data_IF_280458363785
#
_entry.id   IF_280458363785
#
_cell.length_a   1.000
_cell.length_b   1.000
_cell.length_c   1.000
_cell.angle_alpha   90.00
_cell.angle_beta   90.00
_cell.angle_gamma   90.00
#
_symmetry.space_group_name_H-M   'P 1'
#
loop_
_entity.id
_entity.type
_entity.pdbx_description
1 polymer ?
#
# COMPACT_ATOMS: atom_id res chain seq x y z
N UNK A 1 32.34 -52.25 61.35
CA UNK A 1 33.60 -53.33 60.22
C UNK A 1 33.41 -52.76 58.99
N UNK A 2 34.61 -52.12 59.17
CA UNK A 2 36.05 -52.57 58.34
C UNK A 2 35.77 -53.25 56.57
N UNK A 3 36.28 -52.57 55.84
CA UNK A 3 38.28 -52.03 55.77
C UNK A 3 38.43 -51.41 54.46
N UNK A 4 38.80 -50.41 54.70
CA UNK A 4 39.92 -49.68 53.70
C UNK A 4 41.19 -50.71 52.57
N UNK A 5 41.93 -50.29 51.83
CA UNK A 5 41.94 -49.01 50.85
C UNK A 5 42.38 -49.91 49.41
N UNK A 6 43.01 -49.28 48.15
CA UNK A 6 43.98 -48.50 47.71
C UNK A 6 43.03 -47.94 46.59
N UNK A 7 43.35 -46.22 46.11
CA UNK A 7 44.79 -45.26 46.31
C UNK A 7 45.62 -46.09 44.52
N UNK A 8 45.00 -44.58 43.94
CA UNK A 8 45.92 -44.50 42.80
C UNK A 8 45.88 -42.88 42.67
N UNK A 9 46.82 -42.29 42.76
CA UNK A 9 46.87 -40.72 42.31
C UNK A 9 47.76 -40.07 41.82
N UNK A 10 47.92 -39.20 40.70
CA UNK A 10 49.09 -38.50 40.10
C UNK A 10 48.14 -37.11 39.79
N UNK A 11 47.80 -35.71 40.42
CA UNK A 11 48.45 -34.47 40.85
C UNK A 11 48.11 -33.61 39.70
N UNK A 12 47.80 -32.42 40.01
CA UNK A 12 48.07 -30.80 40.24
C UNK A 12 48.42 -30.70 38.49
N UNK A 13 47.89 -29.63 38.09
CA UNK A 13 47.87 -28.32 39.07
C UNK A 13 46.75 -27.29 38.82
N UNK A 14 46.32 -26.30 39.58
CA UNK A 14 45.53 -24.97 39.47
C UNK A 14 46.13 -24.11 39.23
N UNK A 15 46.17 -23.54 37.92
CA UNK A 15 46.34 -22.04 38.51
C UNK A 15 45.29 -20.85 37.31
N UNK A 16 44.64 -20.45 38.41
CA UNK A 16 43.91 -18.85 37.90
C UNK A 16 44.85 -17.73 37.98
N UNK A 17 44.78 -17.09 37.26
CA UNK A 17 45.59 -15.62 37.49
C UNK A 17 45.46 -14.16 36.32
N UNK A 18 44.09 -13.76 37.07
CA UNK A 18 44.04 -12.38 36.35
C UNK A 18 45.03 -11.33 36.89
N UNK A 19 45.10 -11.10 35.86
CA UNK A 19 46.13 -9.41 35.72
C UNK A 19 45.83 -8.79 34.41
N UNK A 20 44.99 -7.93 35.12
CA UNK A 20 44.76 -6.85 33.89
C UNK A 20 46.17 -5.73 34.20
N UNK A 21 46.65 -4.86 33.14
CA UNK A 21 47.14 -3.98 33.21
C UNK A 21 47.51 -2.91 31.70
N UNK A 22 47.10 -2.50 30.85
CA UNK A 22 47.06 -1.20 30.18
C UNK A 22 47.77 -1.45 28.96
N UNK A 23 47.89 -1.13 27.56
CA UNK A 23 48.31 -0.94 26.38
C UNK A 23 47.39 -0.65 25.72
N UNK A 24 47.52 0.68 25.67
CA UNK A 24 47.13 1.86 24.00
C UNK A 24 45.73 1.76 23.81
N UNK A 25 44.69 2.49 24.17
CA UNK A 25 44.55 3.81 23.60
C UNK A 25 44.77 4.36 21.89
N UNK A 26 44.64 3.90 21.16
CA UNK A 26 44.81 4.71 19.55
C UNK A 26 43.18 4.97 19.37
N UNK A 27 42.78 6.14 19.74
CA UNK A 27 41.77 6.41 19.19
C UNK A 27 42.05 6.85 17.76
N UNK A 28 41.60 5.82 16.66
CA UNK A 28 40.74 5.72 15.47
C UNK A 28 39.41 7.08 15.21
N UNK A 29 39.49 8.31 14.85
CA UNK A 29 38.35 8.78 14.54
C UNK A 29 38.27 8.10 13.36
N UNK A 30 36.98 7.04 13.54
CA UNK A 30 35.90 6.96 12.04
C UNK A 30 34.86 7.59 12.67
N UNK A 31 34.56 8.60 12.70
CA UNK A 31 32.89 8.86 12.75
C UNK A 31 32.05 8.63 11.88
N UNK A 32 31.83 7.34 12.17
CA UNK A 32 30.92 6.00 11.49
C UNK A 32 29.38 6.64 12.54
N UNK A 33 28.37 8.05 12.31
CA UNK A 33 27.21 7.83 12.67
C UNK A 33 26.48 6.79 12.49
N UNK A 34 26.32 6.15 13.04
CA UNK A 34 25.08 5.06 13.32
C UNK A 34 23.71 5.67 12.90
N UNK A 35 23.55 6.50 12.29
CA UNK A 35 22.10 7.25 11.42
C UNK A 35 20.78 6.06 12.02
N UNK A 36 20.51 5.56 12.93
CA UNK A 36 19.89 5.59 13.73
C UNK A 36 18.52 6.07 12.45
N UNK A 37 17.83 5.38 11.23
CA UNK A 37 16.95 6.62 11.07
C UNK A 37 15.91 6.25 11.62
N UNK A 38 14.92 7.42 11.66
CA UNK A 38 14.17 7.67 12.81
C UNK A 38 13.03 6.73 11.94
N UNK A 39 12.58 5.22 13.10
CA UNK A 39 11.13 4.70 12.47
C UNK A 39 10.31 5.83 12.01
N UNK A 40 9.16 5.74 11.24
CA UNK A 40 8.70 6.17 10.43
C UNK A 40 7.57 6.73 11.53
N UNK A 41 7.15 7.98 11.84
CA UNK A 41 6.15 8.40 13.00
C UNK A 41 4.88 8.04 12.46
N UNK A 42 4.04 7.88 13.22
CA UNK A 42 2.66 7.57 12.37
C UNK A 42 2.21 9.01 12.97
N UNK A 43 2.01 8.95 11.49
CA UNK A 43 1.24 10.08 11.00
C UNK A 43 1.76 11.06 9.84
N UNK A 44 3.31 10.10 9.23
CA UNK A 44 3.42 10.92 8.00
C UNK A 44 2.75 9.97 6.70
N UNK A 45 1.44 10.84 6.20
CA UNK A 45 1.09 9.79 5.37
C UNK A 45 2.13 9.71 4.07
N UNK A 46 1.62 8.66 2.72
CA UNK A 46 2.72 8.17 2.21
C UNK A 46 2.77 9.25 1.38
N UNK A 47 4.35 9.81 0.89
CA UNK A 47 4.83 10.91 0.13
C UNK A 47 3.75 12.02 -0.74
N UNK A 48 4.00 13.04 -0.79
CA UNK A 48 3.16 13.62 -2.14
C UNK A 48 4.19 13.08 -3.07
N UNK A 49 3.19 13.17 -4.47
CA UNK A 49 3.09 13.20 -5.72
C UNK A 49 4.32 14.49 -6.26
N UNK A 50 5.02 15.04 -7.04
CA UNK A 50 6.28 16.18 -7.26
C UNK A 50 5.08 16.94 -8.21
N UNK A 51 4.05 16.47 -8.71
CA UNK A 51 3.05 16.76 -9.89
C UNK A 51 1.97 17.15 -9.63
N UNK A 52 1.43 17.43 -8.03
CA UNK A 52 -0.15 17.36 -6.96
C UNK A 52 -0.83 18.02 -8.79
N UNK A 53 -1.76 17.21 -8.90
CA UNK A 53 -3.03 17.45 -9.85
C UNK A 53 -2.62 17.68 -11.35
N UNK A 54 -1.51 17.43 -11.27
CA UNK A 54 -1.28 16.99 -13.04
C UNK A 54 -0.89 15.93 -13.65
N UNK A 55 -1.28 14.80 -13.42
CA UNK A 55 -1.06 13.31 -13.34
C UNK A 55 -1.22 13.31 -15.15
N UNK A 56 -1.95 13.56 -16.12
CA UNK A 56 -2.53 13.51 -17.37
C UNK A 56 -1.23 14.32 -18.19
N UNK A 57 -0.55 15.54 -17.64
CA UNK A 57 0.21 15.71 -18.20
C UNK A 57 1.75 15.16 -18.04
N UNK A 58 1.81 13.65 -17.32
CA UNK A 58 3.26 13.57 -16.51
C UNK A 58 3.57 12.57 -17.38
N UNK A 59 5.24 11.90 -17.77
CA UNK A 59 5.14 10.78 -18.36
C UNK A 59 4.36 9.39 -17.82
N UNK A 60 3.90 8.87 -18.17
CA UNK A 60 3.16 7.27 -17.60
C UNK A 60 4.51 6.90 -16.82
N UNK A 61 5.72 6.59 -17.02
CA UNK A 61 6.94 6.05 -15.95
C UNK A 61 7.04 7.02 -14.61
N UNK A 62 6.98 8.17 -14.68
CA UNK A 62 7.28 8.81 -13.59
C UNK A 62 5.83 8.61 -12.06
N UNK A 63 4.48 8.48 -13.18
CA UNK A 63 3.49 8.05 -12.21
C UNK A 63 3.69 6.60 -11.61
N UNK A 64 4.22 5.85 -12.27
CA UNK A 64 4.59 4.14 -12.23
C UNK A 64 5.52 4.27 -11.22
N UNK A 65 6.91 5.33 -11.32
CA UNK A 65 7.70 5.44 -10.26
C UNK A 65 7.21 6.18 -9.32
N UNK A 66 6.36 7.20 -9.03
CA UNK A 66 5.67 7.49 -7.79
C UNK A 66 4.73 6.20 -7.13
N UNK A 67 4.33 5.17 -7.97
CA UNK A 67 3.07 3.99 -7.25
C UNK A 67 4.06 3.40 -6.43
N UNK A 68 5.62 3.18 -7.00
CA UNK A 68 6.52 1.68 -6.38
C UNK A 68 7.11 2.10 -4.83
N UNK A 69 7.25 3.38 -4.82
CA UNK A 69 7.48 4.15 -3.78
C UNK A 69 6.26 4.11 -2.67
N UNK A 70 4.65 3.74 -2.76
CA UNK A 70 3.60 3.88 -1.86
C UNK A 70 4.18 2.29 -1.44
N UNK A 71 3.55 2.03 -0.22
CA UNK A 71 2.74 1.11 0.35
C UNK A 71 1.81 0.60 0.23
N UNK A 72 1.02 -0.88 -0.47
CA UNK A 72 -0.08 -1.38 -0.26
C UNK A 72 -0.59 -2.43 1.27
N UNK A 73 -1.61 -2.18 1.39
CA UNK A 73 -1.72 -3.28 2.41
C UNK A 73 -2.10 -4.43 1.91
N UNK A 74 -1.76 -5.09 1.92
CA UNK A 74 -2.51 -6.73 1.34
C UNK A 74 -2.66 -7.62 2.41
N UNK A 75 -2.70 -7.03 3.91
CA UNK A 75 -3.30 -8.01 5.22
C UNK A 75 -4.75 -8.57 4.62
N UNK A 76 -5.02 -9.73 5.40
CA UNK A 76 -6.62 -10.16 5.17
C UNK A 76 -7.61 -9.17 5.83
N UNK A 77 -8.19 -8.96 5.26
CA UNK A 77 -9.18 -7.63 4.81
C UNK A 77 -8.92 -6.32 4.82
N UNK A 78 -7.54 -6.28 4.45
CA UNK A 78 -8.12 -4.60 3.72
C UNK A 78 -8.16 -4.46 2.29
N UNK A 79 -8.05 -5.14 1.85
CA UNK A 79 -8.42 -5.34 0.35
C UNK A 79 -9.83 -6.95 -0.17
N UNK A 80 -9.86 -6.41 -0.78
CA UNK A 80 -11.24 -7.64 -1.64
C UNK A 80 -10.81 -7.97 -2.89
N UNK A 81 -11.30 -9.38 -3.36
CA UNK A 81 -10.57 -10.17 -4.47
C UNK A 81 -12.25 -11.00 -4.81
N UNK A 82 -12.06 -10.21 -5.77
CA UNK A 82 -13.60 -10.46 -6.97
C UNK A 82 -13.67 -11.37 -8.48
N UNK A 83 -14.05 -11.96 -8.66
CA UNK A 83 -14.39 -11.99 -10.49
C UNK A 83 -15.36 -10.93 -11.03
N UNK A 84 -14.83 -9.72 -11.54
CA UNK A 84 -15.60 -8.68 -12.15
C UNK A 84 -16.65 -9.60 -12.95
N UNK A 85 -17.73 -8.58 -13.00
CA UNK A 85 -18.71 -8.40 -14.58
C UNK A 85 -18.80 -8.28 -15.25
N UNK A 86 -18.52 -8.66 -16.76
CA UNK A 86 -18.59 -8.36 -17.93
C UNK A 86 -19.62 -8.39 -18.41
N UNK A 87 -20.69 -7.54 -19.34
CA UNK A 87 -21.74 -7.73 -20.13
C UNK A 87 -21.31 -8.08 -21.14
N UNK A 88 -21.82 -9.33 -21.90
CA UNK A 88 -21.69 -9.59 -22.86
C UNK A 88 -23.04 -8.93 -23.96
N UNK A 89 -22.34 -7.63 -24.81
CA UNK A 89 -23.27 -7.31 -25.70
C UNK A 89 -24.04 -7.91 -26.89
N UNK A 90 -23.66 -9.38 -26.88
CA UNK A 90 -23.87 -10.02 -28.53
C UNK A 90 -24.53 -10.73 -27.67
N UNK A 91 -24.84 -11.61 -26.48
CA UNK A 91 -26.02 -11.88 -25.85
C UNK A 91 -27.54 -10.93 -26.40
N UNK A 92 -28.44 -11.80 -26.55
CA UNK A 92 -30.10 -11.19 -26.48
C UNK A 92 -30.72 -11.74 -26.11
N UNK A 93 -31.21 -11.25 -24.66
CA UNK A 93 -30.33 -9.54 -24.33
C UNK A 93 -28.99 -9.70 -23.72
N UNK A 94 -28.83 -8.55 -24.02
CA UNK A 94 -26.99 -8.56 -23.27
C UNK A 94 -27.50 -8.99 -21.85
N UNK A 95 -26.14 -9.52 -21.44
CA UNK A 95 -26.27 -10.59 -20.16
C UNK A 95 -24.83 -10.74 -19.36
N UNK A 96 -25.02 -10.40 -17.94
CA UNK A 96 -23.58 -10.31 -17.29
C UNK A 96 -22.99 -11.95 -17.45
N UNK A 97 -21.93 -11.60 -17.85
CA UNK A 97 -20.98 -13.18 -17.79
C UNK A 97 -19.92 -12.89 -16.87
N UNK A 98 -19.19 -13.89 -16.02
CA UNK A 98 -18.15 -13.64 -15.48
C UNK A 98 -16.67 -13.64 -16.18
N UNK A 99 -15.99 -12.01 -15.78
CA UNK A 99 -15.08 -11.02 -16.19
C UNK A 99 -13.75 -11.81 -15.53
N UNK A 100 -12.61 -10.81 -15.47
CA UNK A 100 -11.32 -11.38 -15.08
C UNK A 100 -11.96 -11.14 -13.50
N UNK A 101 -10.66 -12.10 -12.55
CA UNK A 101 -10.45 -12.05 -11.19
C UNK A 101 -9.56 -10.94 -10.74
N UNK A 102 -9.97 -9.98 -10.37
CA UNK A 102 -9.38 -8.94 -9.68
C UNK A 102 -9.51 -8.83 -8.81
N UNK A 103 -8.08 -8.40 -7.63
CA UNK A 103 -7.69 -7.51 -6.22
C UNK A 103 -7.57 -6.31 -6.27
N UNK A 104 -8.80 -5.70 -5.39
CA UNK A 104 -8.30 -4.13 -4.66
C UNK A 104 -7.78 -4.17 -3.27
N UNK A 105 -6.73 -3.21 -3.26
CA UNK A 105 -6.08 -3.29 -2.24
C UNK A 105 -5.48 -1.74 -2.26
N UNK A 106 -5.84 -1.22 -0.70
CA UNK A 106 -5.93 0.21 -0.63
C UNK A 106 -4.34 0.93 -0.32
N UNK A 107 -4.08 1.79 -0.50
CA UNK A 107 -2.37 2.53 -0.06
C UNK A 107 -2.59 2.55 1.39
N UNK A 108 -1.52 2.00 1.70
CA UNK A 108 -0.92 2.18 3.13
C UNK A 108 -1.20 3.91 3.99
N UNK A 109 -2.33 3.89 4.93
CA UNK A 109 -2.10 6.05 5.04
C UNK A 109 -3.35 6.22 4.39
N UNK A 110 -3.78 5.59 3.57
CA UNK A 110 -4.98 5.87 2.71
C UNK A 110 -6.34 6.89 3.94
N UNK A 111 -6.34 5.66 4.57
CA UNK A 111 -7.43 6.30 5.97
C UNK A 111 -7.12 7.43 6.87
N UNK A 112 -5.82 7.85 6.93
CA UNK A 112 -5.09 8.83 7.57
C UNK A 112 -4.62 10.15 6.77
N UNK A 113 -4.99 10.19 5.22
CA UNK A 113 -5.17 11.37 4.38
C UNK A 113 -5.71 12.42 5.24
N UNK A 114 -5.96 13.88 5.27
CA UNK A 114 -5.91 15.08 5.44
C UNK A 114 -6.52 14.83 3.77
N UNK A 115 -7.96 16.18 3.63
CA UNK A 115 -8.86 15.99 2.41
C UNK A 115 -7.75 16.73 1.73
N UNK A 116 -6.99 18.15 2.34
CA UNK A 116 -6.17 18.93 1.31
C UNK A 116 -4.97 17.79 0.63
N UNK A 117 -4.63 16.87 1.32
CA UNK A 117 -3.87 16.07 0.62
C UNK A 117 -4.17 15.33 0.21
N UNK A 118 -5.52 15.27 0.13
CA UNK A 118 -6.17 13.60 -0.98
C UNK A 118 -6.47 15.20 -2.40
N UNK A 119 -6.89 16.37 -1.82
CA UNK A 119 -6.76 17.25 -2.50
C UNK A 119 -5.94 17.37 -4.06
N UNK A 120 -4.61 17.64 -3.32
CA UNK A 120 -3.11 18.03 -3.90
C UNK A 120 -3.07 16.92 -5.22
N UNK A 121 -3.67 15.49 -4.72
CA UNK A 121 -3.57 14.44 -5.66
C UNK A 121 -3.09 13.34 -4.92
N UNK A 122 -3.46 11.94 -5.08
CA UNK A 122 -2.64 11.08 -4.60
C UNK A 122 -3.28 9.85 -4.94
N UNK A 123 -2.59 8.65 -5.25
CA UNK A 123 -3.13 7.33 -5.28
C UNK A 123 -3.58 6.82 -3.92
N UNK A 124 -4.64 6.01 -3.99
CA UNK A 124 -5.72 5.87 -3.16
C UNK A 124 -5.80 4.42 -2.89
N UNK A 125 -5.59 3.05 -3.88
CA UNK A 125 -5.66 1.87 -3.74
C UNK A 125 -5.13 1.45 -5.46
N UNK A 126 -5.17 0.73 -5.54
CA UNK A 126 -4.31 -0.17 -6.91
C UNK A 126 -4.98 -1.54 -7.19
N UNK A 127 -5.27 -1.65 -8.20
CA UNK A 127 -6.44 -2.89 -8.74
C UNK A 127 -5.80 -3.45 -9.56
N UNK A 128 -5.43 -4.93 -9.53
CA UNK A 128 -4.79 -6.00 -10.02
C UNK A 128 -5.71 -7.24 -10.88
N UNK A 129 -5.50 -7.15 -12.07
CA UNK A 129 -6.15 -8.33 -12.64
C UNK A 129 -5.22 -9.55 -12.76
N UNK A 130 -5.41 -10.15 -11.95
CA UNK A 130 -4.69 -11.80 -12.06
C UNK A 130 -5.30 -12.63 -12.95
N UNK A 131 -5.78 -12.36 -14.52
CA UNK A 131 -6.02 -13.06 -15.53
C UNK A 131 -5.73 -12.64 -16.85
N UNK A 132 -5.77 -13.22 -17.91
CA UNK A 132 -5.66 -12.82 -19.10
C UNK A 132 -6.46 -11.97 -19.78
N UNK A 133 -8.08 -11.83 -19.33
CA UNK A 133 -9.08 -10.57 -19.53
C UNK A 133 -9.00 -9.62 -19.15
N UNK A 134 -8.95 -8.76 -20.65
CA UNK A 134 -9.01 -7.44 -19.71
C UNK A 134 -9.82 -6.46 -19.40
N UNK A 135 -10.23 -5.59 -18.74
CA UNK A 135 -11.22 -5.14 -18.53
C UNK A 135 -11.55 -3.23 -18.43
N UNK A 136 -11.44 -2.47 -19.42
CA UNK A 136 -11.33 -1.69 -20.17
C UNK A 136 -11.94 -0.56 -19.26
N UNK A 137 -12.90 -0.90 -18.87
CA UNK A 137 -14.20 0.26 -17.55
C UNK A 137 -12.76 0.32 -15.94
N UNK A 138 -11.76 -0.35 -16.41
CA UNK A 138 -11.19 -0.24 -14.77
C UNK A 138 -9.57 -0.01 -15.28
N UNK A 139 -9.83 0.51 -16.64
CA UNK A 139 -7.86 0.18 -17.58
C UNK A 139 -7.26 -0.43 -17.26
N UNK A 140 -7.98 -1.76 -17.28
CA UNK A 140 -6.88 -3.18 -16.64
C UNK A 140 -6.87 -3.66 -17.86
N UNK A 141 -5.44 -3.44 -18.37
CA UNK A 141 -4.82 -4.83 -19.32
C UNK A 141 -4.88 -6.27 -18.73
N UNK A 142 -4.65 -7.03 -19.57
CA UNK A 142 -4.28 -8.85 -19.30
C UNK A 142 -3.38 -8.52 -18.15
N UNK A 143 -3.28 -9.47 -16.83
CA UNK A 143 -2.28 -9.42 -15.86
C UNK A 143 -1.76 -8.01 -15.56
N UNK A 144 -2.34 -6.92 -15.85
CA UNK A 144 -2.05 -5.70 -15.47
C UNK A 144 -2.35 -5.06 -14.24
N UNK A 145 -1.82 -4.18 -13.49
CA UNK A 145 -2.14 -3.37 -12.25
C UNK A 145 -2.52 -2.14 -12.52
N UNK A 146 -3.66 -1.24 -12.13
CA UNK A 146 -4.46 -0.34 -12.52
C UNK A 146 -4.04 0.62 -11.10
N UNK A 147 -3.99 1.77 -10.83
CA UNK A 147 -3.33 2.78 -9.99
C UNK A 147 -5.05 3.38 -9.64
N UNK A 148 -5.33 3.80 -8.91
CA UNK A 148 -6.68 4.61 -8.84
C UNK A 148 -6.37 5.98 -7.95
N UNK A 149 -5.98 6.72 -9.09
CA UNK A 149 -6.10 8.20 -8.56
C UNK A 149 -6.92 9.26 -8.25
N UNK A 150 -6.82 10.11 -7.31
CA UNK A 150 -8.05 11.22 -6.56
C UNK A 150 -6.95 12.81 -6.97
N UNK A 151 -7.81 13.26 -6.88
CA UNK A 151 -7.42 15.01 -6.71
C UNK A 151 -8.80 15.94 -6.72
N UNK A 152 -8.73 16.54 -6.45
CA UNK A 152 -9.33 17.97 -6.78
C UNK A 152 -8.92 19.74 -7.11
N UNK A 153 -7.70 20.12 -7.21
CA UNK A 153 -6.98 20.80 -7.13
C UNK A 153 -6.93 21.72 -8.13
N UNK A 154 -6.74 20.64 -9.48
CA UNK A 154 -6.76 21.42 -10.59
C UNK A 154 -8.14 21.70 -11.51
N UNK A 155 -9.39 20.97 -11.17
CA UNK A 155 -10.58 21.50 -11.58
C UNK A 155 -11.69 22.42 -10.40
N UNK A 156 -11.06 22.25 -9.11
CA UNK A 156 -11.74 22.26 -8.26
C UNK A 156 -13.05 21.32 -7.58
N UNK A 157 -13.51 20.32 -8.82
CA UNK A 157 -14.08 19.31 -8.22
C UNK A 157 -13.55 17.80 -8.34
N UNK A 158 -13.50 17.29 -7.13
CA UNK A 158 -13.56 16.03 -7.03
C UNK A 158 -13.30 14.87 -8.34
N UNK A 159 -12.66 14.56 -8.66
CA UNK A 159 -12.08 13.18 -9.88
C UNK A 159 -11.17 12.02 -9.56
N UNK A 160 -11.94 11.08 -10.18
CA UNK A 160 -10.68 9.45 -10.11
C UNK A 160 -10.31 9.64 -11.59
N UNK A 161 -9.26 9.15 -11.57
CA UNK A 161 -8.28 8.23 -12.64
C UNK A 161 -7.66 7.48 -12.69
N UNK A 162 -7.83 6.42 -13.32
CA UNK A 162 -7.86 5.19 -13.38
C UNK A 162 -6.03 4.73 -14.57
N UNK A 163 -5.24 4.50 -13.81
CA UNK A 163 -3.93 4.29 -14.50
C UNK A 163 -3.16 3.17 -14.26
N UNK A 164 -3.56 2.32 -15.84
CA UNK A 164 -2.99 1.18 -16.29
C UNK A 164 -1.51 1.26 -16.36
N UNK A 165 -0.50 0.19 -15.59
CA UNK A 165 0.58 0.12 -15.67
C UNK A 165 1.36 -0.30 -17.12
N UNK A 166 0.66 -0.39 -18.00
CA UNK A 166 0.82 -0.52 -19.44
C UNK A 166 0.45 0.58 -20.12
N UNK A 167 1.53 1.22 -20.41
CA UNK A 167 1.66 2.35 -21.33
C UNK A 167 0.77 2.45 -22.45
N UNK A 168 0.15 1.43 -23.41
CA UNK A 168 -1.08 1.16 -24.21
C UNK A 168 -2.45 1.82 -23.41
N UNK A 169 -2.43 1.70 -22.71
CA UNK A 169 -3.60 1.71 -21.85
C UNK A 169 -3.80 2.96 -21.51
N UNK A 170 -5.45 3.64 -22.24
CA UNK A 170 -5.26 4.78 -21.69
C UNK A 170 -5.91 5.17 -20.74
N UNK A 171 -5.48 5.87 -19.56
CA UNK A 171 -6.12 7.09 -18.45
C UNK A 171 -7.56 7.16 -18.50
N UNK A 172 -8.37 6.31 -18.06
CA UNK A 172 -9.55 5.85 -17.96
C UNK A 172 -10.23 7.28 -16.59
N UNK A 173 -10.78 8.43 -16.88
CA UNK A 173 -11.66 8.70 -15.90
C UNK A 173 -12.52 8.53 -15.61
N UNK A 174 -13.15 8.86 -14.08
CA UNK A 174 -14.20 8.35 -13.31
C UNK A 174 -15.16 9.54 -13.01
N UNK A 175 -16.33 9.29 -12.69
CA UNK A 175 -17.27 9.86 -11.42
C UNK A 175 -16.97 9.67 -10.21
N UNK A 176 -16.80 10.47 -9.14
CA UNK A 176 -15.80 10.00 -8.02
C UNK A 176 -17.28 11.19 -7.00
N UNK A 177 -17.17 10.48 -6.25
CA UNK A 177 -18.05 10.10 -4.77
C UNK A 177 -17.50 10.18 -3.80
N UNK A 178 -16.89 11.58 -2.95
CA UNK A 178 -16.92 11.50 -1.42
C UNK A 178 -17.60 11.24 -0.29
N UNK A 179 -17.82 9.98 -0.15
CA UNK A 179 -19.07 10.08 1.00
C UNK A 179 -18.53 9.96 2.43
N UNK A 180 -19.11 10.69 3.58
CA UNK A 180 -18.30 11.35 4.86
C UNK A 180 -19.00 9.77 5.53
N UNK A 181 -18.13 9.58 6.33
CA UNK A 181 -18.78 8.10 6.82
C UNK A 181 -18.98 7.74 8.61
N UNK A 182 -18.23 9.64 9.09
CA UNK A 182 -19.04 9.64 9.92
C UNK A 182 -19.31 10.77 10.35
N UNK A 183 -20.34 11.38 10.79
CA UNK A 183 -20.93 12.31 11.35
C UNK A 183 -20.23 13.62 12.01
N UNK A 184 -19.71 12.84 13.30
CA UNK A 184 -19.12 13.24 14.17
C UNK A 184 -17.36 12.93 14.19
N UNK A 185 -16.65 14.26 13.94
CA UNK A 185 -15.14 14.31 13.71
C UNK A 185 -14.08 13.28 14.74
N UNK A 186 -14.69 13.40 16.00
CA UNK A 186 -13.96 12.41 16.70
C UNK A 186 -13.77 10.80 16.58
N UNK A 187 -14.52 10.20 15.45
CA UNK A 187 -14.59 8.78 14.55
C UNK A 187 -13.75 8.60 13.67
N UNK A 188 -13.07 8.09 13.48
CA UNK A 188 -11.74 7.92 12.28
C UNK A 188 -11.96 6.29 12.14
N UNK A 189 -11.52 6.26 10.74
CA UNK A 189 -11.20 5.15 10.19
C UNK A 189 -9.98 4.22 11.13
N UNK A 190 -9.98 3.44 11.45
CA UNK A 190 -8.87 2.49 12.00
C UNK A 190 -7.83 1.86 11.53
N UNK A 191 -7.82 1.22 10.00
CA UNK A 191 -7.34 1.37 8.94
C UNK A 191 -7.26 1.63 7.41
N UNK A 192 -6.83 1.52 6.78
CA UNK A 192 -7.14 1.56 5.17
C UNK A 192 -7.83 0.40 4.87
N UNK A 193 -9.01 0.47 3.96
CA UNK A 193 -9.80 -0.69 3.53
C UNK A 193 -9.97 -0.37 2.10
N UNK A 194 -9.97 -1.33 0.67
CA UNK A 194 -10.24 -1.20 -0.16
C UNK A 194 -11.33 -1.84 -0.77
N UNK A 195 -12.96 -2.12 -1.53
CA UNK A 195 -14.15 -3.01 -1.42
C UNK A 195 -14.34 -2.85 -2.93
N UNK A 196 -14.94 -3.93 -3.52
CA UNK A 196 -15.98 -4.08 -5.15
C UNK A 196 -17.02 -3.76 -4.06
N UNK A 197 -17.80 -2.99 -4.52
CA UNK A 197 -19.31 -2.45 -4.15
C UNK A 197 -19.79 -2.55 -5.55
N UNK A 198 -20.85 -3.66 -5.23
CA UNK A 198 -22.36 -4.01 -6.09
C UNK A 198 -22.64 -3.20 -6.24
N UNK A 199 -22.94 -2.50 -7.60
CA UNK A 199 -24.25 -1.13 -8.38
C UNK A 199 -25.58 -1.86 -9.12
N UNK A 200 -25.83 -2.35 -9.19
CA UNK A 200 -26.75 -3.30 -9.94
C UNK A 200 -26.89 -4.11 -10.92
N UNK A 201 -26.02 -3.30 -12.39
CA UNK A 201 -25.32 -4.13 -13.12
C UNK A 201 -23.86 -4.32 -12.89
N UNK A 202 -22.70 -3.60 -12.32
CA UNK A 202 -21.50 -3.74 -12.60
C UNK A 202 -20.86 -3.63 -11.12
N UNK A 203 -19.90 -3.60 -10.83
CA UNK A 203 -19.18 -3.60 -9.71
C UNK A 203 -18.64 -1.68 -9.42
N UNK A 204 -19.03 -1.05 -8.82
CA UNK A 204 -18.16 -0.09 -8.22
C UNK A 204 -16.73 0.26 -7.13
N UNK A 205 -16.40 0.94 -7.04
CA UNK A 205 -14.68 0.65 -6.39
C UNK A 205 -15.33 1.36 -5.15
N UNK A 206 -14.78 0.96 -4.00
CA UNK A 206 -15.18 1.87 -2.89
C UNK A 206 -13.59 1.00 -2.31
N UNK A 207 -13.06 2.96 -1.29
CA UNK A 207 -11.79 3.04 -0.93
C UNK A 207 -11.53 3.88 0.27
N UNK A 208 -11.19 3.71 1.35
CA UNK A 208 -10.61 5.03 2.61
C UNK A 208 -9.98 6.04 2.11
N UNK A 209 -10.24 6.99 1.98
CA UNK A 209 -9.52 7.79 1.40
C UNK A 209 -9.26 9.17 2.40
N UNK A 210 -10.21 9.54 3.42
CA UNK A 210 -9.48 10.40 4.14
C UNK A 210 -9.85 9.73 5.60
N UNK A 211 -8.89 10.46 6.79
CA UNK A 211 -9.80 10.44 8.15
C UNK A 211 -10.65 9.62 8.63
N UNK A 212 -12.17 10.41 7.55
CA UNK A 212 -13.47 10.59 7.85
C UNK A 212 -14.36 10.29 6.59
N UNK A 213 -13.79 10.06 5.76
CA UNK A 213 -14.47 9.88 4.20
C UNK A 213 -13.82 8.51 3.67
N UNK A 214 -14.55 8.06 2.49
CA UNK A 214 -14.53 7.10 1.63
C UNK A 214 -14.93 7.78 0.31
N UNK A 215 -13.74 7.08 -0.79
CA UNK A 215 -14.25 7.19 -1.80
C UNK A 215 -14.66 6.76 -2.43
N UNK A 216 -15.34 6.48 -3.46
CA UNK A 216 -16.82 5.78 -4.45
C UNK A 216 -16.68 6.57 -6.07
N UNK A 217 -16.43 5.37 -6.50
CA UNK A 217 -16.23 5.36 -8.01
C UNK A 217 -17.65 4.65 -8.40
N UNK A 218 -18.37 5.13 -9.07
CA UNK A 218 -20.14 4.65 -9.46
C UNK A 218 -20.01 4.93 -11.01
#
# INVERSE_FOLDING_TARGET
>A
MADTPERGATKQSWVLVILALIGGVVIGQLGGTVALTPAPSPGSGPPPPTFAGQIETMPRAEVLSYARGLGFDRSDGAGDTQRLTVVDLMAVPPAPVPGPLCRIEPMQGAAELERDELAAGRIVARIINRDSIPYPELALGPSDTTYWWVDSATTGQWRTLLVSSEDTVLIAPRGLSLVRAFEDSTRRWGQALARWRWQGQDEGLWVTCTATSACLVE
#
